data_IF_332421959355
#
_entry.id   IF_332421959355
#
_cell.length_a   1.000
_cell.length_b   1.000
_cell.length_c   1.000
_cell.angle_alpha   90.00
_cell.angle_beta   90.00
_cell.angle_gamma   90.00
#
_symmetry.space_group_name_H-M   'P 1'
#
loop_
_entity.id
_entity.type
_entity.pdbx_description
1 polymer ?
#
# COMPACT_ATOMS: atom_id res chain seq x y z
N UNK A 1 -8.34 -8.88 34.15
CA UNK A 1 -7.87 -7.66 33.03
C UNK A 1 -9.29 -6.95 31.96
N UNK A 2 -10.23 -7.89 31.52
CA UNK A 2 -11.11 -7.57 30.84
C UNK A 2 -12.77 -6.65 31.59
N UNK A 3 -12.65 -7.03 32.80
CA UNK A 3 -13.93 -6.58 33.86
C UNK A 3 -12.99 -5.10 33.85
N UNK A 4 -12.27 -5.18 34.02
CA UNK A 4 -11.18 -3.86 34.87
C UNK A 4 -10.89 -2.92 33.26
N UNK A 5 -11.02 -3.10 32.18
CA UNK A 5 -10.98 -2.74 30.40
C UNK A 5 -12.66 -2.07 30.44
N UNK A 6 -13.36 -2.85 30.77
CA UNK A 6 -14.81 -2.42 30.66
C UNK A 6 -15.47 -1.45 31.72
N UNK A 7 -14.84 -1.45 32.83
CA UNK A 7 -15.15 -0.25 33.86
C UNK A 7 -14.27 0.79 33.32
N UNK A 8 -13.08 1.16 32.93
CA UNK A 8 -12.61 1.93 32.23
C UNK A 8 -13.59 2.93 31.08
N UNK A 9 -13.89 1.71 29.93
CA UNK A 9 -14.55 2.03 29.10
C UNK A 9 -16.03 3.20 29.77
N UNK A 10 -16.62 2.08 30.85
CA UNK A 10 -17.96 2.62 31.37
C UNK A 10 -17.76 4.10 32.05
N UNK A 11 -16.66 4.49 32.64
CA UNK A 11 -16.49 5.62 33.27
C UNK A 11 -16.32 6.68 32.49
N UNK A 12 -16.04 6.57 31.31
CA UNK A 12 -15.83 7.77 30.03
C UNK A 12 -14.64 8.71 30.70
N UNK A 13 -13.78 7.84 31.52
CA UNK A 13 -12.64 8.85 32.28
C UNK A 13 -11.39 8.98 31.45
N UNK A 14 -11.68 8.42 29.64
CA UNK A 14 -10.53 8.48 28.75
C UNK A 14 -11.50 9.32 27.50
N UNK A 15 -11.52 10.29 26.85
CA UNK A 15 -11.90 10.73 25.39
C UNK A 15 -11.33 10.51 24.46
N UNK A 16 -11.83 8.95 23.39
CA UNK A 16 -10.89 8.52 22.51
C UNK A 16 -11.01 9.79 20.93
N UNK A 17 -10.34 9.39 20.18
CA UNK A 17 -10.53 9.85 18.88
C UNK A 17 -11.68 9.89 18.34
N UNK A 18 -12.49 10.96 17.61
CA UNK A 18 -14.14 10.55 17.06
C UNK A 18 -14.37 9.93 15.47
N UNK A 19 -13.14 9.66 14.68
CA UNK A 19 -13.13 9.14 13.65
C UNK A 19 -12.25 7.98 13.01
N UNK A 20 -11.81 6.89 14.47
CA UNK A 20 -11.55 5.74 14.50
C UNK A 20 -12.17 4.73 15.74
N UNK A 21 -12.29 3.55 15.29
CA UNK A 21 -12.52 2.38 16.17
C UNK A 21 -12.10 2.27 17.53
N UNK A 22 -12.34 2.81 18.59
CA UNK A 22 -11.36 2.69 19.65
C UNK A 22 -11.65 1.43 20.16
N UNK A 23 -10.24 1.60 20.59
CA UNK A 23 -10.07 -0.52 21.01
C UNK A 23 -8.98 -0.26 22.52
N UNK A 24 -8.54 -0.20 23.11
CA UNK A 24 -7.61 -1.00 24.30
C UNK A 24 -7.45 -2.46 23.73
N UNK A 25 -6.15 -2.27 23.38
CA UNK A 25 -4.74 -3.54 23.20
C UNK A 25 -4.22 -3.38 24.52
N UNK A 26 -4.49 -5.10 25.07
CA UNK A 26 -3.51 -5.38 26.32
C UNK A 26 -3.55 -7.22 25.87
N UNK A 27 -2.01 -6.89 26.73
CA UNK A 27 -1.65 -7.88 26.44
C UNK A 27 -1.02 -8.68 28.04
N UNK A 28 -0.70 -9.84 28.36
CA UNK A 28 -0.47 -10.31 29.98
C UNK A 28 0.89 -11.28 29.30
N UNK A 29 1.79 -10.91 30.12
CA UNK A 29 2.95 -11.74 29.63
C UNK A 29 3.46 -12.71 30.72
N UNK A 30 3.80 -13.06 30.56
CA UNK A 30 4.94 -13.92 32.31
C UNK A 30 6.14 -13.39 32.17
N UNK A 31 6.52 -12.90 33.26
CA UNK A 31 7.82 -12.27 34.02
C UNK A 31 8.93 -12.99 33.25
N UNK A 32 10.59 -12.41 32.96
CA UNK A 32 11.40 -12.69 33.11
C UNK A 32 11.89 -14.33 34.06
N UNK A 33 12.30 -15.12 34.39
CA UNK A 33 12.45 -15.79 35.54
C UNK A 33 14.00 -15.65 35.75
N UNK A 34 14.99 -14.83 34.84
CA UNK A 34 16.24 -14.66 35.55
C UNK A 34 16.30 -13.37 36.52
N UNK A 35 15.58 -13.11 36.40
CA UNK A 35 15.58 -11.58 37.63
C UNK A 35 14.64 -11.88 38.78
N UNK A 36 15.03 -11.70 40.22
CA UNK A 36 14.01 -11.50 41.06
C UNK A 36 13.18 -10.26 41.16
N UNK A 37 12.17 -10.59 41.13
CA UNK A 37 11.50 -9.15 41.09
C UNK A 37 10.26 -8.89 42.51
N UNK A 38 10.95 -7.67 42.82
CA UNK A 38 10.37 -7.23 44.39
C UNK A 38 8.79 -7.04 44.23
N UNK A 39 8.29 -6.64 43.03
CA UNK A 39 7.08 -6.55 43.05
C UNK A 39 5.69 -7.56 42.48
N UNK A 40 4.80 -8.01 42.79
CA UNK A 40 3.95 -8.92 42.49
C UNK A 40 3.30 -8.90 40.80
N UNK A 41 3.24 -7.23 40.93
CA UNK A 41 2.41 -7.53 39.60
C UNK A 41 3.14 -5.90 38.80
N UNK A 42 3.24 -5.62 37.36
CA UNK A 42 4.13 -4.57 36.91
C UNK A 42 2.83 -4.38 35.65
N UNK A 43 2.93 -3.43 35.36
CA UNK A 43 2.25 -2.92 34.27
C UNK A 43 2.61 -1.89 33.34
N UNK A 44 2.89 -1.79 31.85
CA UNK A 44 3.06 -1.10 31.29
C UNK A 44 1.82 -0.41 30.38
N UNK A 45 1.95 0.77 30.18
CA UNK A 45 0.40 1.51 28.93
C UNK A 45 1.73 2.35 28.03
N UNK A 46 1.49 2.09 26.83
CA UNK A 46 1.86 2.77 25.64
C UNK A 46 0.74 3.05 24.91
N UNK A 47 0.67 4.46 25.07
CA UNK A 47 -0.69 5.43 24.79
C UNK A 47 0.23 6.47 24.00
N UNK A 48 -0.34 6.48 22.58
CA UNK A 48 -0.54 7.37 21.57
C UNK A 48 -1.25 8.54 22.06
N UNK A 49 -1.15 9.70 22.23
CA UNK A 49 -1.80 10.85 22.74
C UNK A 49 -2.02 12.07 22.29
N UNK A 50 -2.75 12.70 21.79
CA UNK A 50 -2.80 14.03 21.17
C UNK A 50 -2.14 14.88 21.67
N UNK A 51 -2.39 14.91 23.18
CA UNK A 51 -1.47 15.79 24.19
C UNK A 51 -0.06 16.00 24.06
N UNK A 52 0.53 15.39 23.24
CA UNK A 52 2.04 15.47 22.84
C UNK A 52 2.42 16.95 22.23
N UNK A 53 1.66 17.33 21.54
CA UNK A 53 1.40 18.45 20.78
C UNK A 53 1.77 19.80 22.13
N UNK A 54 1.21 20.01 23.52
CA UNK A 54 1.81 21.05 24.41
C UNK A 54 3.05 21.06 24.56
N UNK A 55 3.45 20.04 24.71
CA UNK A 55 5.25 19.33 24.57
C UNK A 55 6.04 20.20 23.58
N UNK A 56 5.39 19.98 22.63
CA UNK A 56 6.23 20.44 21.39
C UNK A 56 6.32 22.05 21.15
N UNK A 57 4.85 22.15 21.50
CA UNK A 57 4.87 24.00 21.67
C UNK A 57 5.82 24.36 22.82
N UNK A 58 5.72 24.06 24.24
CA UNK A 58 7.04 24.45 24.60
C UNK A 58 8.41 24.43 24.12
N UNK A 59 8.17 23.37 23.41
CA UNK A 59 9.99 23.37 22.91
C UNK A 59 10.08 24.59 22.09
N UNK A 60 8.98 24.66 21.15
CA UNK A 60 9.35 25.95 19.87
C UNK A 60 9.10 27.03 20.85
N UNK A 61 8.19 27.68 21.94
CA UNK A 61 8.34 28.00 22.15
C UNK A 61 9.75 28.62 22.78
N UNK A 62 11.09 27.81 23.38
CA UNK A 62 12.09 27.45 24.02
C UNK A 62 13.11 28.03 22.87
N UNK A 63 12.56 27.38 21.64
CA UNK A 63 13.40 27.50 20.42
C UNK A 63 13.68 29.28 19.65
N UNK A 64 12.41 29.97 19.87
CA UNK A 64 11.79 31.18 19.09
C UNK A 64 12.48 32.05 20.17
N UNK A 65 12.64 31.78 21.64
CA UNK A 65 13.31 33.01 22.56
C UNK A 65 14.81 33.05 21.97
N UNK A 66 15.52 31.69 21.92
CA UNK A 66 16.83 31.30 21.32
C UNK A 66 17.44 32.00 20.06
N UNK A 67 16.77 31.49 19.14
CA UNK A 67 16.84 32.12 17.55
C UNK A 67 16.69 33.65 17.89
N UNK A 68 15.46 34.39 18.27
CA UNK A 68 15.53 35.77 18.33
C UNK A 68 16.49 36.32 18.64
N UNK A 69 17.32 35.79 19.68
CA UNK A 69 18.38 36.21 20.71
C UNK A 69 20.30 36.07 19.76
N UNK A 70 19.92 34.92 18.81
CA UNK A 70 20.67 34.36 17.72
C UNK A 70 21.71 33.20 18.59
N UNK A 71 21.41 33.02 19.93
CA UNK A 71 21.95 32.53 20.96
C UNK A 71 22.39 31.26 20.28
N UNK A 72 23.60 31.00 21.12
CA UNK A 72 24.36 29.49 20.59
C UNK A 72 24.75 29.25 19.39
N UNK A 73 24.46 30.08 18.25
CA UNK A 73 24.64 29.47 16.69
C UNK A 73 26.10 29.20 16.36
N UNK A 74 26.97 30.11 17.01
CA UNK A 74 28.03 30.00 16.41
C UNK A 74 28.85 28.42 16.57
N UNK A 75 28.27 27.99 17.65
CA UNK A 75 28.76 26.42 18.04
C UNK A 75 28.59 25.21 16.92
N UNK A 76 27.39 25.59 16.32
CA UNK A 76 27.01 24.43 15.64
C UNK A 76 27.37 24.60 13.70
N UNK A 77 28.45 25.41 13.73
CA UNK A 77 29.02 25.44 12.29
C UNK A 77 28.32 25.85 11.36
N UNK A 78 28.58 26.63 10.61
CA UNK A 78 27.89 26.92 9.23
C UNK A 78 28.58 26.02 8.11
N UNK A 79 29.16 24.69 8.49
CA UNK A 79 29.61 24.01 7.36
C UNK A 79 28.44 22.77 7.64
N UNK A 80 27.71 22.34 8.37
CA UNK A 80 26.99 21.67 8.95
C UNK A 80 25.55 22.05 8.88
N UNK A 81 25.22 23.06 9.39
CA UNK A 81 23.85 23.44 9.21
C UNK A 81 23.44 25.04 8.07
N UNK A 82 24.12 25.01 7.47
CA UNK A 82 24.33 25.55 6.05
C UNK A 82 25.03 26.94 7.04
N UNK A 83 24.91 28.11 5.27
CA UNK A 83 25.25 30.02 5.70
C UNK A 83 25.04 30.42 6.69
N UNK A 84 23.24 30.28 6.85
CA UNK A 84 22.38 31.19 7.58
C UNK A 84 21.43 30.63 8.43
N UNK A 85 21.79 29.23 8.64
CA UNK A 85 21.46 27.61 9.86
C UNK A 85 19.78 27.70 8.96
N UNK A 86 19.19 28.08 7.97
CA UNK A 86 17.95 27.62 7.46
C UNK A 86 16.84 26.49 7.90
N UNK A 87 17.92 25.74 7.74
CA UNK A 87 17.58 24.17 8.33
C UNK A 87 17.19 24.42 9.39
N UNK A 88 17.27 24.90 10.77
CA UNK A 88 16.48 25.06 11.62
C UNK A 88 15.14 25.88 11.22
N UNK A 89 15.04 26.46 10.90
CA UNK A 89 13.30 27.40 10.54
C UNK A 89 13.03 26.24 9.63
N UNK A 90 13.61 25.70 9.15
CA UNK A 90 12.51 24.50 8.34
C UNK A 90 12.00 23.67 9.03
N UNK A 91 12.90 22.94 10.20
CA UNK A 91 12.81 21.95 10.82
C UNK A 91 11.48 22.36 12.27
N UNK A 92 11.54 23.76 12.61
CA UNK A 92 10.80 24.62 13.27
C UNK A 92 9.29 24.60 12.41
N UNK A 93 9.34 24.83 11.43
CA UNK A 93 8.26 24.88 10.75
C UNK A 93 7.64 23.14 10.07
N UNK A 94 8.39 22.40 10.28
CA UNK A 94 7.85 20.93 10.58
C UNK A 94 7.33 20.06 11.73
N UNK A 95 7.83 21.24 12.98
CA UNK A 95 7.27 20.98 14.03
C UNK A 95 6.16 21.41 14.08
N UNK A 96 5.61 22.53 13.72
CA UNK A 96 4.84 23.78 13.74
C UNK A 96 3.26 22.78 12.75
N UNK A 97 3.47 22.19 11.72
CA UNK A 97 2.71 21.85 10.88
C UNK A 97 2.48 20.49 11.69
N UNK A 98 3.03 20.12 13.14
CA UNK A 98 3.21 18.43 13.34
C UNK A 98 1.91 19.05 14.02
N UNK A 99 2.21 20.22 14.94
CA UNK A 99 1.54 20.41 16.02
C UNK A 99 0.17 20.67 15.71
N UNK A 100 -0.48 20.91 14.23
CA UNK A 100 -1.65 21.65 14.09
C UNK A 100 -2.64 20.21 13.26
N UNK A 101 -1.22 19.38 13.24
CA UNK A 101 -1.72 17.79 12.62
C UNK A 101 -2.37 17.38 14.18
N UNK A 102 -1.39 17.16 14.90
CA UNK A 102 -2.44 16.83 16.38
C UNK A 102 -3.07 17.19 16.94
N UNK A 103 -3.40 18.77 16.66
CA UNK A 103 -4.85 19.71 16.57
C UNK A 103 -5.88 19.11 16.04
N UNK A 104 -5.46 19.21 14.68
CA UNK A 104 -6.70 18.38 13.88
C UNK A 104 -6.76 17.38 13.78
N UNK A 105 -6.39 16.24 14.59
CA UNK A 105 -6.53 14.99 14.59
C UNK A 105 -7.43 14.48 16.17
N UNK A 106 -8.11 15.69 16.67
CA UNK A 106 -8.79 15.94 17.73
C UNK A 106 -10.47 16.02 17.47
N UNK A 107 -10.24 16.85 16.26
CA UNK A 107 -11.48 17.08 15.36
C UNK A 107 -12.74 16.04 14.46
N UNK A 108 -13.91 15.34 14.67
CA UNK A 108 -14.14 14.64 13.89
C UNK A 108 -14.03 15.01 12.20
N UNK A 109 -13.47 16.27 11.53
CA UNK A 109 -13.22 16.39 10.25
C UNK A 109 -11.96 16.16 10.01
N UNK A 110 -11.29 15.55 10.76
CA UNK A 110 -9.86 15.22 10.75
C UNK A 110 -9.59 14.23 9.14
N UNK A 111 -10.47 13.51 9.04
CA UNK A 111 -10.64 12.66 7.86
C UNK A 111 -10.38 13.48 6.81
N UNK A 112 -11.33 14.58 6.27
CA UNK A 112 -11.22 15.36 5.44
C UNK A 112 -9.91 16.96 5.18
N UNK A 113 -9.19 16.74 6.68
CA UNK A 113 -8.25 17.14 6.80
C UNK A 113 -6.70 17.00 5.89
N UNK A 114 -6.55 15.74 5.85
CA UNK A 114 -5.12 15.43 5.00
C UNK A 114 -5.69 15.56 3.38
N UNK A 115 -5.24 16.89 2.59
CA UNK A 115 -5.03 16.39 1.46
C UNK A 115 -4.37 15.69 0.60
N UNK A 116 -3.30 14.56 1.33
CA UNK A 116 -2.54 13.76 1.20
C UNK A 116 -3.69 12.34 1.30
N UNK A 117 -4.54 12.07 2.42
CA UNK A 117 -5.52 11.10 1.80
C UNK A 117 -6.18 11.13 1.27
N UNK A 118 -7.01 12.46 0.65
CA UNK A 118 -7.56 12.37 -0.99
C UNK A 118 -7.33 12.23 -2.21
N UNK A 119 -5.27 11.98 -1.88
CA UNK A 119 -4.72 11.76 -3.07
C UNK A 119 -4.54 10.31 -2.63
N UNK A 120 -4.67 9.54 -1.87
CA UNK A 120 -4.20 8.44 -1.77
C UNK A 120 -5.06 7.53 -1.96
N UNK A 121 -6.55 8.00 -1.71
CA UNK A 121 -7.53 7.42 -1.62
C UNK A 121 -8.15 7.44 -3.31
N UNK A 122 -7.77 8.52 -3.97
CA UNK A 122 -7.98 8.37 -5.47
C UNK A 122 -7.24 7.60 -6.21
N UNK A 123 -5.86 7.51 -6.14
CA UNK A 123 -4.73 6.73 -6.14
C UNK A 123 -5.45 5.02 -5.96
N UNK A 124 -6.02 4.95 -4.81
CA UNK A 124 -6.41 3.49 -4.26
C UNK A 124 -7.65 2.91 -5.37
N UNK A 125 -8.47 4.28 -5.77
CA UNK A 125 -9.66 3.44 -6.61
C UNK A 125 -8.79 3.46 -8.24
N UNK A 126 -7.97 4.26 -8.45
CA UNK A 126 -7.53 4.38 -9.80
C UNK A 126 -6.70 2.68 -9.68
N UNK A 127 -5.83 1.96 -8.45
CA UNK A 127 -5.15 1.17 -8.85
C UNK A 127 -6.33 -0.28 -8.59
N UNK A 128 -7.38 -0.02 -7.70
CA UNK A 128 -8.84 -0.96 -7.95
C UNK A 128 -9.26 -1.46 -9.44
N UNK A 129 -9.43 -0.04 -9.87
CA UNK A 129 -10.15 -0.01 -11.66
C UNK A 129 -8.67 -0.74 -12.72
N UNK A 130 -7.57 -0.45 -12.44
CA UNK A 130 -6.44 -1.05 -13.33
C UNK A 130 -6.32 -2.57 -12.83
N UNK A 131 -6.89 -3.04 -11.86
CA UNK A 131 -6.63 -4.67 -11.30
C UNK A 131 -7.64 -4.99 -12.05
N UNK A 132 -8.97 -4.52 -12.15
CA UNK A 132 -10.10 -5.26 -13.06
C UNK A 132 -9.70 -5.38 -14.11
N UNK A 133 -8.81 -4.30 -15.17
CA UNK A 133 -8.93 -3.90 -16.52
C UNK A 133 -7.91 -4.79 -17.36
N UNK A 134 -6.79 -5.20 -15.82
CA UNK A 134 -5.94 -6.14 -15.88
C UNK A 134 -6.60 -7.48 -16.28
N UNK A 135 -7.62 -7.89 -15.41
CA UNK A 135 -8.06 -9.15 -15.26
C UNK A 135 -8.61 -9.60 -16.52
N UNK A 136 -9.28 -8.50 -16.98
CA UNK A 136 -10.06 -8.83 -18.14
C UNK A 136 -9.48 -8.97 -19.66
N UNK A 137 -8.40 -8.20 -19.83
CA UNK A 137 -7.02 -8.11 -20.90
C UNK A 137 -6.44 -9.55 -20.88
N UNK A 138 -6.02 -10.03 -19.47
CA UNK A 138 -5.62 -11.52 -19.40
C UNK A 138 -6.74 -12.32 -19.91
N UNK A 139 -8.02 -12.52 -19.40
CA UNK A 139 -9.19 -13.24 -20.08
C UNK A 139 -8.97 -13.63 -21.49
N UNK A 140 -8.99 -12.34 -21.89
CA UNK A 140 -9.26 -11.72 -23.21
C UNK A 140 -7.95 -12.61 -24.55
N UNK A 141 -6.65 -12.25 -23.83
CA UNK A 141 -5.44 -12.57 -24.29
C UNK A 141 -6.31 -14.64 -24.48
N UNK A 142 -6.33 -15.23 -23.09
CA UNK A 142 -6.54 -16.44 -23.32
C UNK A 142 -7.51 -17.28 -23.99
N UNK A 143 -8.51 -15.95 -24.47
CA UNK A 143 -9.63 -16.19 -25.64
C UNK A 143 -9.12 -16.49 -27.01
N UNK A 144 -8.19 -15.39 -27.30
CA UNK A 144 -7.47 -15.38 -28.53
C UNK A 144 -6.66 -16.26 -28.79
N UNK A 145 -5.57 -16.80 -27.75
CA UNK A 145 -4.54 -17.73 -27.90
C UNK A 145 -5.55 -19.01 -27.95
N UNK A 146 -6.88 -19.60 -27.64
CA UNK A 146 -7.90 -20.66 -27.85
C UNK A 146 -7.82 -20.50 -29.85
N UNK A 147 -8.67 -19.08 -30.13
CA UNK A 147 -9.10 -18.95 -31.24
C UNK A 147 -7.84 -19.17 -32.35
N UNK A 148 -6.43 -18.57 -31.89
CA UNK A 148 -5.25 -19.38 -33.04
C UNK A 148 -4.83 -20.88 -33.11
N UNK A 149 -5.45 -21.78 -32.05
CA UNK A 149 -4.98 -22.85 -32.02
C UNK A 149 -6.11 -23.60 -32.58
N UNK A 150 -7.05 -23.12 -32.41
CA UNK A 150 -8.43 -23.24 -33.69
C UNK A 150 -8.03 -23.24 -34.94
N UNK A 151 -7.44 -22.21 -35.15
CA UNK A 151 -7.71 -21.79 -36.70
C UNK A 151 -5.73 -22.99 -37.09
N UNK A 152 -4.76 -22.81 -36.48
CA UNK A 152 -3.81 -24.08 -36.68
C UNK A 152 -4.26 -25.08 -37.40
N UNK A 153 -5.19 -25.63 -35.91
CA UNK A 153 -5.85 -27.31 -36.32
C UNK A 153 -6.86 -27.34 -37.28
N UNK A 154 -7.48 -26.83 -37.73
CA UNK A 154 -8.53 -25.86 -39.24
C UNK A 154 -7.39 -26.08 -40.64
N UNK A 155 -5.99 -24.92 -40.17
CA UNK A 155 -5.37 -25.53 -41.10
C UNK A 155 -4.26 -26.49 -41.67
N UNK A 156 -4.12 -27.29 -40.98
CA UNK A 156 -3.73 -28.68 -40.85
C UNK A 156 -4.64 -29.53 -41.25
N UNK A 157 -5.84 -29.60 -41.19
CA UNK A 157 -6.89 -30.31 -41.74
C UNK A 157 -7.09 -30.32 -43.47
N UNK A 158 -6.47 -28.65 -43.46
CA UNK A 158 -7.25 -28.22 -45.06
C UNK A 158 -5.84 -29.00 -45.80
N UNK A 159 -4.52 -28.81 -44.79
CA UNK A 159 -3.41 -29.02 -46.05
C UNK A 159 -3.91 -31.08 -46.17
N UNK A 160 -3.88 -32.15 -44.92
CA UNK A 160 -3.72 -33.12 -44.92
C UNK A 160 -5.20 -34.24 -45.71
N UNK A 161 -6.14 -32.90 -46.25
CA UNK A 161 -7.26 -32.91 -47.18
C UNK A 161 -6.67 -32.60 -48.88
N UNK A 162 -5.58 -31.59 -48.71
CA UNK A 162 -5.04 -31.20 -50.19
C UNK A 162 -4.42 -32.56 -50.17
N UNK A 163 -3.61 -33.28 -49.28
CA UNK A 163 -2.41 -34.42 -50.04
C UNK A 163 -3.02 -35.79 -50.01
N UNK A 164 -4.46 -36.12 -49.74
CA UNK A 164 -5.27 -37.01 -49.80
C UNK A 164 -5.88 -36.90 -51.18
N UNK A 165 -6.17 -35.69 -51.64
CA UNK A 165 -6.48 -35.30 -53.02
C UNK A 165 -5.70 -35.12 -54.09
N UNK A 166 -4.41 -35.12 -53.84
CA UNK A 166 -3.36 -34.91 -55.00
C UNK A 166 -2.75 -36.33 -55.26
N UNK A 167 -3.30 -37.51 -54.06
CA UNK A 167 -2.66 -38.76 -53.75
C UNK A 167 -3.85 -39.50 -55.00
N UNK A 168 -4.67 -39.34 -54.47
CA UNK A 168 -6.15 -39.63 -55.28
C UNK A 168 -5.92 -39.21 -56.80
N UNK A 169 -5.70 -38.12 -57.06
CA UNK A 169 -5.35 -37.42 -58.35
C UNK A 169 -4.16 -38.16 -59.60
N UNK A 170 -2.96 -38.30 -58.76
CA UNK A 170 -2.04 -39.13 -59.03
C UNK A 170 -2.53 -40.46 -59.19
N UNK A 171 -3.53 -41.01 -58.71
CA UNK A 171 -3.65 -42.69 -58.81
C UNK A 171 -4.75 -42.68 -59.80
N UNK A 172 -5.92 -42.19 -59.96
CA UNK A 172 -6.62 -41.64 -61.02
C UNK A 172 -6.07 -41.22 -62.36
N UNK A 173 -4.82 -40.64 -62.16
CA UNK A 173 -4.09 -40.17 -63.35
C UNK A 173 -3.47 -41.71 -63.71
N UNK A 174 -2.75 -42.05 -63.29
CA UNK A 174 -2.17 -43.37 -63.32
C UNK A 174 -3.27 -44.59 -64.00
N UNK A 175 -3.82 -44.94 -63.77
CA UNK A 175 -5.37 -45.62 -64.26
C UNK A 175 -5.83 -44.84 -65.35
N UNK A 176 -5.86 -43.98 -65.55
CA UNK A 176 -6.21 -43.55 -66.95
C UNK A 176 -5.20 -43.52 -68.02
N UNK A 177 -4.04 -42.90 -67.80
CA UNK A 177 -2.73 -43.26 -68.89
C UNK A 177 -2.35 -45.17 -69.09
N UNK A 178 -2.92 -45.95 -68.24
CA UNK A 178 -2.83 -47.38 -68.50
C UNK A 178 -4.13 -48.17 -69.03
N UNK A 179 -5.12 -47.18 -69.10
CA UNK A 179 -6.59 -47.53 -69.86
C UNK A 179 -6.08 -47.30 -71.64
N UNK A 180 -5.11 -45.96 -72.09
CA UNK A 180 -4.36 -45.52 -73.37
C UNK A 180 -3.63 -46.74 -73.92
N UNK A 181 -2.74 -47.48 -72.71
CA UNK A 181 -1.81 -48.17 -73.02
C UNK A 181 -2.02 -49.94 -73.32
N UNK A 182 -3.36 -50.10 -73.16
CA UNK A 182 -3.98 -51.23 -73.39
C UNK A 182 -4.64 -51.72 -74.80
N UNK A 183 -5.01 -50.11 -75.03
CA UNK A 183 -5.93 -50.10 -76.58
C UNK A 183 -4.96 -49.68 -77.92
N UNK A 184 -3.20 -49.66 -77.43
CA UNK A 184 -2.77 -50.07 -78.93
C UNK A 184 -2.50 -51.16 -78.42
#
# INVERSE_FOLDING_TARGET
>A
LRASLLRIRDRDTLKFIPWAANGILAFVTKRSPRIQWPNRVSGLLLANHTGISATFESMLNSFDKLRKKKAFLEQFGSDVLGRDYDELDTSRERIQQLIEEYVAATKPDFEDWQPSVAKINGLIAEIEKLKVDTFHYEQECVNLSAYEKKAEELAREIRDLQGALADYNMVRGLRFTSQISCNE
#
